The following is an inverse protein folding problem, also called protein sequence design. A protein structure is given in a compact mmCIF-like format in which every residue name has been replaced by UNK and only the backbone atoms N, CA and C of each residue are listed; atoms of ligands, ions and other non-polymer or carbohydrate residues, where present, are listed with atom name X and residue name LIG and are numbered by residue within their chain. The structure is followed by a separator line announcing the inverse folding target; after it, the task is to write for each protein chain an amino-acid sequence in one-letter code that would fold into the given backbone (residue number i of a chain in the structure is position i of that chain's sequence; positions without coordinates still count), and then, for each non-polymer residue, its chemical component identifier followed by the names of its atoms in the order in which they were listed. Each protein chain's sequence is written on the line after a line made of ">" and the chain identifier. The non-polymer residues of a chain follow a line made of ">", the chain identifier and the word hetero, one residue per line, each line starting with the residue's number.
data_IF_492266688101
#
_entry.id   IF_492266688101
#
_cell.length_a   1.000
_cell.length_b   1.000
_cell.length_c   1.000
_cell.angle_alpha   90.00
_cell.angle_beta   90.00
_cell.angle_gamma   90.00
#
_symmetry.space_group_name_H-M   'P 1'
#
loop_
_entity.id
_entity.type
_entity.pdbx_description
1 polymer ?
#
# COMPACT_ATOMS: atom_id res chain seq x y z
N UNK A 1 34.76 -21.88 -32.85
CA UNK A 1 34.47 -21.57 -32.58
C UNK A 1 33.29 -21.17 -31.95
N UNK A 2 32.16 -22.22 -31.35
CA UNK A 2 30.85 -22.53 -31.19
C UNK A 2 30.58 -21.50 -29.91
N UNK A 3 29.45 -20.31 -29.93
CA UNK A 3 28.49 -19.98 -28.82
C UNK A 3 27.68 -21.15 -28.51
N UNK A 4 28.09 -21.11 -27.11
CA UNK A 4 26.96 -22.11 -26.40
C UNK A 4 26.13 -21.05 -25.79
N UNK A 5 24.93 -21.59 -26.42
CA UNK A 5 23.57 -20.41 -25.31
C UNK A 5 23.51 -21.06 -23.84
N UNK A 6 23.20 -20.30 -22.99
CA UNK A 6 23.53 -20.65 -21.40
C UNK A 6 21.58 -20.69 -21.83
N UNK A 7 21.36 -21.87 -21.60
CA UNK A 7 19.08 -21.43 -21.48
C UNK A 7 19.07 -22.43 -19.92
N UNK A 8 19.08 -20.89 -19.02
CA UNK A 8 18.65 -20.79 -17.55
C UNK A 8 16.87 -21.17 -17.73
N UNK A 9 16.42 -22.43 -17.26
CA UNK A 9 14.58 -22.12 -17.17
C UNK A 9 13.91 -20.94 -16.67
N UNK A 10 13.10 -20.88 -17.74
CA UNK A 10 11.73 -19.89 -16.92
C UNK A 10 10.76 -20.99 -17.44
N UNK A 11 10.30 -21.40 -16.32
CA UNK A 11 8.34 -21.87 -16.32
C UNK A 11 7.50 -21.07 -16.56
N UNK A 12 7.47 -20.30 -18.20
CA UNK A 12 6.00 -20.02 -18.57
C UNK A 12 6.27 -18.10 -18.73
N UNK A 13 6.47 -18.14 -19.88
CA UNK A 13 6.22 -16.70 -20.78
C UNK A 13 5.12 -16.51 -21.21
N UNK A 14 4.25 -15.65 -20.88
CA UNK A 14 3.09 -14.92 -21.76
C UNK A 14 3.54 -14.14 -22.64
N UNK A 15 3.56 -14.18 -23.93
CA UNK A 15 4.13 -13.17 -24.99
C UNK A 15 2.86 -11.76 -24.78
N UNK A 16 2.63 -10.93 -24.11
CA UNK A 16 1.99 -9.38 -24.55
C UNK A 16 2.70 -8.45 -25.62
N UNK A 17 2.02 -7.60 -26.61
CA UNK A 17 2.57 -6.85 -27.33
C UNK A 17 3.53 -5.63 -26.55
N UNK A 18 4.76 -5.96 -27.29
CA UNK A 18 5.90 -4.80 -26.76
C UNK A 18 5.47 -4.71 -25.03
N UNK A 19 6.01 -5.95 -24.32
CA UNK A 19 7.35 -5.94 -23.01
C UNK A 19 7.05 -7.41 -22.50
N UNK A 20 8.02 -7.65 -21.64
CA UNK A 20 8.31 -8.58 -21.11
C UNK A 20 8.15 -8.13 -19.12
N UNK A 21 6.81 -8.54 -18.66
CA UNK A 21 6.65 -8.23 -17.63
C UNK A 21 6.56 -9.47 -16.50
N UNK A 22 6.96 -9.51 -15.18
CA UNK A 22 6.53 -10.37 -14.30
C UNK A 22 5.13 -10.99 -13.89
N UNK A 23 4.34 -11.83 -13.75
CA UNK A 23 3.43 -12.05 -13.19
C UNK A 23 3.09 -11.38 -11.80
N UNK A 24 4.36 -11.40 -10.74
CA UNK A 24 3.97 -10.64 -9.68
C UNK A 24 3.57 -9.32 -9.57
N UNK A 25 3.42 -8.62 -11.10
CA UNK A 25 3.23 -7.36 -11.45
C UNK A 25 1.79 -7.23 -11.63
N UNK A 26 1.34 -7.64 -12.21
CA UNK A 26 0.04 -8.04 -12.56
C UNK A 26 -0.74 -8.58 -11.74
N UNK A 27 -1.15 -8.36 -10.59
CA UNK A 27 -2.54 -8.19 -9.62
C UNK A 27 -3.60 -7.42 -9.63
N UNK A 28 -3.45 -6.13 -10.55
CA UNK A 28 -4.87 -5.56 -11.20
C UNK A 28 -5.50 -6.16 -12.47
N UNK A 29 -6.59 -6.25 -12.43
CA UNK A 29 -7.53 -6.81 -13.26
C UNK A 29 -7.63 -6.77 -14.58
N UNK A 30 -6.83 -7.63 -15.06
CA UNK A 30 -6.19 -7.50 -16.62
C UNK A 30 -7.16 -7.39 -17.48
N UNK A 31 -7.69 -6.70 -18.17
CA UNK A 31 -9.20 -6.43 -19.25
C UNK A 31 -8.21 -6.50 -20.38
N UNK A 32 -7.96 -7.62 -21.30
CA UNK A 32 -7.31 -7.52 -22.62
C UNK A 32 -8.26 -6.78 -23.63
N UNK A 33 -7.92 -5.90 -24.31
CA UNK A 33 -9.26 -5.28 -25.54
C UNK A 33 -8.82 -5.63 -26.79
N UNK A 34 -9.23 -6.87 -27.47
CA UNK A 34 -8.82 -7.30 -28.48
C UNK A 34 -8.75 -5.80 -29.79
N UNK A 35 -7.85 -6.08 -30.29
CA UNK A 35 -7.89 -5.21 -31.85
C UNK A 35 -9.22 -4.91 -32.40
N UNK A 36 -8.86 -6.31 -33.01
CA UNK A 36 -10.37 -6.62 -33.90
C UNK A 36 -12.00 -5.90 -33.03
N UNK A 37 -11.97 -5.94 -31.80
CA UNK A 37 -12.72 -5.47 -31.08
C UNK A 37 -13.29 -3.81 -31.16
N UNK A 38 -12.09 -3.55 -31.35
CA UNK A 38 -11.54 -1.76 -31.44
C UNK A 38 -11.81 -1.60 -32.78
N UNK A 39 -11.88 -2.08 -34.27
CA UNK A 39 -12.27 -1.77 -35.36
C UNK A 39 -13.81 -1.96 -35.38
N UNK A 40 -14.00 -2.78 -34.74
CA UNK A 40 -15.68 -3.38 -34.79
C UNK A 40 -16.72 -1.95 -34.50
N UNK A 41 -16.03 -1.26 -33.08
CA UNK A 41 -16.18 -0.11 -33.16
C UNK A 41 -16.46 1.15 -34.20
N UNK A 42 -17.65 1.32 -34.90
CA UNK A 42 -17.36 2.65 -35.96
C UNK A 42 -17.12 3.62 -35.40
N UNK A 43 -16.32 4.41 -35.77
CA UNK A 43 -15.55 5.91 -35.74
C UNK A 43 -16.65 6.67 -34.69
N UNK A 44 -16.37 7.07 -33.50
CA UNK A 44 -17.01 7.92 -32.42
C UNK A 44 -15.99 8.79 -31.61
N UNK A 45 -15.88 7.30 -30.41
CA UNK A 45 -15.18 8.04 -29.13
C UNK A 45 -14.41 6.83 -28.69
N UNK A 46 -12.84 6.20 -28.69
CA UNK A 46 -12.72 5.22 -28.16
C UNK A 46 -12.80 5.12 -26.35
N UNK A 47 -12.91 6.15 -25.72
CA UNK A 47 -13.81 6.21 -24.51
C UNK A 47 -14.95 5.41 -24.05
N UNK A 48 -15.77 5.09 -25.15
CA UNK A 48 -16.68 4.46 -24.49
C UNK A 48 -16.43 3.07 -25.06
N UNK A 49 -15.55 2.42 -26.24
CA UNK A 49 -15.15 1.05 -26.19
C UNK A 49 -14.52 0.43 -25.19
N UNK A 50 -14.05 0.99 -23.95
CA UNK A 50 -13.46 0.64 -23.00
C UNK A 50 -14.38 0.36 -22.25
N UNK A 51 -15.56 1.41 -21.96
CA UNK A 51 -16.49 1.61 -20.56
C UNK A 51 -16.88 0.20 -20.86
N UNK A 52 -17.07 -0.42 -19.60
CA UNK A 52 -17.85 -1.60 -19.16
C UNK A 52 -16.63 -3.03 -19.51
N UNK A 53 -15.55 -2.94 -20.91
CA UNK A 53 -14.59 -3.82 -20.77
C UNK A 53 -13.70 -3.89 -19.43
N UNK A 54 -13.09 -3.08 -18.97
CA UNK A 54 -12.57 -2.94 -17.65
C UNK A 54 -12.88 -2.95 -16.74
N UNK A 55 -12.56 -3.46 -15.42
CA UNK A 55 -12.91 -3.46 -14.58
C UNK A 55 -12.73 -2.16 -13.46
N UNK A 56 -13.54 -1.52 -13.28
CA UNK A 56 -13.52 0.29 -12.77
C UNK A 56 -13.93 1.58 -13.72
N UNK A 57 -14.37 1.37 -14.78
CA UNK A 57 -14.33 2.46 -15.92
C UNK A 57 -15.68 2.43 -16.04
N UNK A 58 -15.93 3.83 -15.53
CA UNK A 58 -17.39 4.38 -15.66
C UNK A 58 -17.31 5.53 -16.45
N UNK A 59 -18.19 5.86 -17.58
CA UNK A 59 -17.70 6.88 -17.85
C UNK A 59 -19.23 7.71 -17.56
N UNK A 60 -18.89 9.45 -17.38
CA UNK A 60 -20.67 9.53 -17.48
C UNK A 60 -21.10 10.22 -18.76
N UNK A 61 -21.94 10.38 -19.24
CA UNK A 61 -22.36 10.59 -20.30
C UNK A 61 -21.85 12.33 -20.09
N UNK A 62 -21.37 12.72 -21.32
CA UNK A 62 -21.22 14.62 -21.25
C UNK A 62 -22.34 15.02 -22.36
N UNK A 63 -22.90 15.63 -21.86
CA UNK A 63 -24.28 16.27 -22.99
C UNK A 63 -23.13 17.18 -23.79
N UNK A 64 -23.36 16.82 -25.26
CA UNK A 64 -22.53 17.93 -26.19
C UNK A 64 -22.41 19.10 -26.20
N UNK A 65 -23.13 19.92 -25.16
CA UNK A 65 -22.53 21.16 -25.51
C UNK A 65 -21.27 21.82 -26.02
N UNK A 66 -21.21 22.51 -26.79
CA UNK A 66 -19.78 23.10 -27.24
C UNK A 66 -19.50 23.83 -25.09
N UNK A 67 -17.85 23.53 -25.09
CA UNK A 67 -17.92 24.07 -24.08
C UNK A 67 -18.05 23.04 -22.57
N UNK A 68 -18.73 22.24 -22.52
CA UNK A 68 -18.44 21.03 -21.57
C UNK A 68 -17.55 20.86 -21.11
N UNK A 69 -17.33 20.51 -19.98
CA UNK A 69 -16.35 19.58 -19.41
C UNK A 69 -15.74 18.28 -19.64
N UNK A 70 -14.10 18.22 -20.00
CA UNK A 70 -13.96 17.40 -20.79
C UNK A 70 -14.35 15.89 -20.11
N UNK A 71 -14.79 14.98 -20.15
CA UNK A 71 -14.92 13.71 -19.13
C UNK A 71 -13.99 13.13 -18.77
N UNK A 72 -13.19 13.61 -17.88
CA UNK A 72 -12.83 13.06 -16.38
C UNK A 72 -12.72 11.61 -16.13
N UNK A 73 -11.86 11.13 -16.63
CA UNK A 73 -11.51 9.39 -16.54
C UNK A 73 -11.24 9.48 -15.46
N UNK A 74 -11.83 8.95 -14.00
CA UNK A 74 -11.60 8.77 -12.82
C UNK A 74 -10.12 8.35 -12.57
N UNK A 75 -9.10 9.37 -12.53
CA UNK A 75 -8.13 8.81 -11.99
C UNK A 75 -8.10 9.09 -10.50
N UNK A 76 -8.65 8.66 -9.63
CA UNK A 76 -9.04 8.35 -8.15
C UNK A 76 -7.69 7.19 -7.82
N UNK A 77 -6.44 7.81 -7.43
CA UNK A 77 -6.05 7.24 -6.40
C UNK A 77 -6.12 6.38 -5.55
N UNK A 78 -6.69 4.96 -5.30
CA UNK A 78 -6.97 4.85 -4.32
C UNK A 78 -6.67 4.38 -3.03
N UNK A 79 -7.16 5.46 -2.16
CA UNK A 79 -6.48 5.30 -1.17
C UNK A 79 -6.12 3.78 -0.38
N UNK A 80 -4.85 3.17 -0.39
CA UNK A 80 -4.67 2.30 0.59
C UNK A 80 -5.11 1.87 2.02
N UNK A 81 -6.03 1.93 2.48
CA UNK A 81 -6.38 1.36 3.81
C UNK A 81 -5.44 0.16 4.37
N UNK A 82 -5.61 -0.80 3.88
CA UNK A 82 -5.05 -2.15 3.96
C UNK A 82 -4.35 -2.55 2.69
N UNK A 83 -3.26 -3.65 2.28
CA UNK A 83 -2.45 -3.45 1.79
C UNK A 83 -1.61 -4.87 2.14
N UNK A 84 -1.23 -6.03 1.13
CA UNK A 84 -0.58 -7.15 1.55
C UNK A 84 0.84 -7.38 2.42
N UNK A 85 1.10 -5.85 1.56
CA UNK A 85 3.08 -5.88 2.80
C UNK A 85 2.53 -5.43 4.30
N UNK A 86 1.20 -4.74 4.42
CA UNK A 86 1.11 -4.31 5.91
C UNK A 86 0.44 -5.57 6.72
N UNK A 87 -0.30 -6.19 5.84
CA UNK A 87 -0.77 -7.69 6.33
C UNK A 87 1.05 -8.87 7.08
N UNK A 88 2.02 -8.65 5.77
CA UNK A 88 2.84 -9.62 6.17
C UNK A 88 4.33 -8.33 7.58
N UNK A 89 4.17 -7.37 7.60
CA UNK A 89 4.68 -6.67 8.55
C UNK A 89 4.03 -6.76 9.49
N UNK A 90 3.10 -6.28 9.79
CA UNK A 90 2.12 -6.67 10.84
C UNK A 90 2.50 -8.26 11.49
N UNK A 91 2.15 -9.02 10.53
CA UNK A 91 2.64 -10.90 11.31
C UNK A 91 3.68 -11.17 11.54
N UNK A 92 4.72 -10.15 10.49
CA UNK A 92 6.81 -10.29 11.30
C UNK A 92 6.41 -9.71 12.71
N UNK A 93 5.94 -8.48 13.20
CA UNK A 93 6.07 -8.02 14.34
C UNK A 93 4.92 -8.59 15.27
N UNK A 94 3.94 -9.45 15.36
CA UNK A 94 3.60 -10.29 16.00
C UNK A 94 4.09 -11.80 16.02
N UNK A 95 4.70 -12.02 15.46
CA UNK A 95 5.65 -13.32 15.56
C UNK A 95 7.05 -12.96 16.37
N UNK A 96 7.44 -12.20 16.10
CA UNK A 96 8.62 -11.35 16.85
C UNK A 96 8.28 -11.17 18.51
N UNK A 97 6.81 -10.57 18.61
CA UNK A 97 6.74 -10.44 20.17
C UNK A 97 6.30 -11.73 20.80
N UNK A 98 5.85 -12.64 20.40
CA UNK A 98 5.89 -14.01 21.10
C UNK A 98 7.17 -15.09 20.44
N UNK A 99 8.39 -14.11 20.35
CA UNK A 99 9.82 -14.97 20.51
C UNK A 99 9.58 -16.26 19.16
N UNK A 100 8.93 -16.09 18.22
CA UNK A 100 8.83 -16.85 16.86
C UNK A 100 9.99 -15.83 16.15
N UNK A 101 11.00 -15.60 16.20
CA UNK A 101 11.65 -14.92 15.53
C UNK A 101 12.18 -16.00 13.79
N UNK A 102 11.77 -16.92 13.70
CA UNK A 102 12.33 -17.70 12.88
C UNK A 102 11.15 -17.61 11.88
N UNK A 103 10.04 -17.35 11.96
CA UNK A 103 8.95 -17.03 10.98
C UNK A 103 8.95 -15.49 10.78
N UNK A 104 9.17 -14.30 11.94
CA UNK A 104 9.47 -13.16 11.34
C UNK A 104 10.20 -12.86 10.11
N UNK A 105 11.46 -13.45 10.51
CA UNK A 105 12.25 -13.20 9.19
C UNK A 105 12.06 -13.17 7.66
N UNK A 106 11.24 -14.55 7.27
CA UNK A 106 10.97 -14.39 5.84
C UNK A 106 9.90 -13.24 5.63
N UNK A 107 9.23 -13.21 6.65
CA UNK A 107 7.91 -12.11 5.85
C UNK A 107 8.54 -10.82 5.67
N UNK A 108 9.30 -10.73 5.99
CA UNK A 108 10.00 -9.45 6.22
C UNK A 108 10.94 -9.22 5.25
N UNK A 109 11.23 -10.26 4.51
CA UNK A 109 12.60 -10.74 3.38
C UNK A 109 11.35 -10.60 1.97
N UNK A 110 10.19 -11.54 2.61
CA UNK A 110 9.59 -11.15 1.16
C UNK A 110 9.18 -9.68 0.80
N UNK A 111 8.72 -8.78 1.50
CA UNK A 111 8.21 -7.35 1.38
C UNK A 111 9.72 -6.62 0.73
N UNK A 112 10.93 -6.89 1.36
CA UNK A 112 12.03 -6.34 1.01
C UNK A 112 12.70 -6.70 -0.51
N UNK A 113 12.44 -8.29 -0.82
CA UNK A 113 12.79 -8.72 -1.77
C UNK A 113 11.93 -8.30 -3.27
N UNK A 114 10.63 -8.28 -3.09
CA UNK A 114 9.56 -7.55 -3.88
C UNK A 114 9.93 -6.04 -4.01
N UNK A 115 10.33 -5.35 -3.18
CA UNK A 115 11.16 -4.10 -3.38
C UNK A 115 12.29 -3.74 -4.42
N UNK A 116 12.97 -4.72 -4.54
CA UNK A 116 14.42 -5.21 -5.53
C UNK A 116 15.26 -4.56 -4.27
N UNK A 117 15.35 -4.99 -3.38
CA UNK A 117 16.71 -4.74 -2.11
C UNK A 117 17.22 -5.97 -1.63
N UNK A 118 18.00 -6.62 -2.41
CA UNK A 118 18.25 -7.97 -2.31
C UNK A 118 19.33 -8.34 -1.03
N UNK A 119 19.74 -7.40 -0.29
CA UNK A 119 20.66 -7.53 0.62
C UNK A 119 20.17 -7.27 1.65
N UNK A 120 19.49 -8.88 2.43
CA UNK A 120 19.31 -8.89 3.88
C UNK A 120 20.13 -10.12 4.48
N UNK A 121 21.83 -10.12 4.59
CA UNK A 121 22.40 -10.83 4.86
C UNK A 121 22.74 -10.47 6.19
N UNK A 122 22.54 -9.05 6.75
CA UNK A 122 22.46 -8.73 7.98
C UNK A 122 21.43 -9.06 9.02
N UNK A 123 20.43 -9.59 8.57
CA UNK A 123 18.78 -10.43 8.86
C UNK A 123 19.02 -11.69 9.41
N UNK A 124 20.20 -12.23 9.05
CA UNK A 124 20.51 -13.84 9.59
C UNK A 124 20.58 -14.06 11.25
N UNK A 125 19.62 -15.06 11.91
CA UNK A 125 19.76 -15.11 12.93
C UNK A 125 19.24 -13.96 14.22
N UNK A 126 18.89 -12.83 13.72
CA UNK A 126 18.38 -11.74 14.47
C UNK A 126 17.06 -11.92 15.17
N UNK A 127 17.39 -11.72 16.29
CA UNK A 127 16.10 -12.20 17.45
C UNK A 127 15.87 -10.85 18.34
N UNK A 128 14.50 -10.82 19.17
CA UNK A 128 14.45 -9.92 20.11
C UNK A 128 14.27 -8.70 19.46
N UNK A 129 15.13 -7.62 20.16
CA UNK A 129 15.07 -6.23 20.34
C UNK A 129 15.99 -5.80 18.76
N UNK A 130 16.39 -6.61 18.04
CA UNK A 130 17.27 -6.35 17.01
C UNK A 130 16.43 -6.21 15.53
N UNK A 131 15.52 -7.90 15.74
CA UNK A 131 14.80 -8.24 15.16
C UNK A 131 13.68 -6.61 14.79
N UNK A 132 13.09 -6.37 16.07
CA UNK A 132 12.04 -5.60 16.04
C UNK A 132 12.43 -4.25 15.46
N UNK A 133 13.67 -4.00 15.76
CA UNK A 133 14.48 -2.76 15.06
C UNK A 133 14.47 -2.81 13.45
N UNK A 134 14.34 -4.06 12.73
CA UNK A 134 14.75 -4.27 11.57
C UNK A 134 12.83 -3.94 11.33
N UNK A 135 12.13 -4.75 11.64
CA UNK A 135 10.61 -4.24 11.53
C UNK A 135 9.99 -2.68 11.50
N UNK A 136 10.92 -2.24 12.65
CA UNK A 136 10.39 -0.64 12.36
C UNK A 136 11.11 0.33 11.31
N UNK A 137 12.33 -0.53 10.76
CA UNK A 137 12.12 0.27 9.93
C UNK A 137 12.06 0.08 8.86
N UNK A 138 11.78 -1.52 8.38
CA UNK A 138 10.94 -1.89 6.55
C UNK A 138 9.46 -1.36 6.56
N UNK A 139 8.85 -1.21 8.36
CA UNK A 139 7.55 -0.28 7.94
C UNK A 139 7.45 0.76 7.81
N UNK A 140 8.83 1.56 8.31
CA UNK A 140 9.10 3.12 7.78
C UNK A 140 9.07 3.10 6.37
N UNK A 141 9.75 2.21 5.48
CA UNK A 141 10.79 2.08 4.49
C UNK A 141 9.21 1.79 3.61
N UNK A 142 8.59 1.05 3.59
CA UNK A 142 7.26 -0.03 2.68
C UNK A 142 5.98 0.88 2.96
N UNK A 143 5.77 1.62 4.26
CA UNK A 143 4.33 2.12 4.28
C UNK A 143 4.58 3.63 4.15
N UNK A 144 5.86 4.27 3.64
CA UNK A 144 5.89 5.65 3.78
C UNK A 144 5.04 6.34 3.32
N UNK A 145 4.67 7.77 3.22
CA UNK A 145 3.01 8.43 3.30
C UNK A 145 1.31 7.61 3.10
N UNK A 146 1.52 6.23 3.50
CA UNK A 146 0.49 5.62 3.26
C UNK A 146 -0.04 6.07 5.54
N UNK A 147 0.34 6.80 6.32
CA UNK A 147 -0.39 7.22 7.43
C UNK A 147 -0.43 6.06 8.20
N UNK A 148 0.81 5.43 8.44
CA UNK A 148 0.94 4.20 9.51
C UNK A 148 1.86 4.78 10.23
N UNK A 149 3.17 5.22 10.16
CA UNK A 149 4.08 6.70 10.48
C UNK A 149 3.68 6.66 12.10
N UNK A 150 2.58 7.28 12.49
CA UNK A 150 2.26 7.98 13.74
C UNK A 150 1.78 7.02 14.38
N UNK A 151 0.80 5.94 14.04
CA UNK A 151 0.30 4.76 15.18
C UNK A 151 1.22 4.00 15.21
N UNK A 152 2.11 3.56 14.24
CA UNK A 152 3.12 3.01 14.75
C UNK A 152 3.99 3.52 15.81
N UNK A 153 4.78 4.69 15.86
CA UNK A 153 5.55 5.03 16.58
C UNK A 153 4.90 5.35 18.19
N UNK A 154 3.76 5.82 18.11
CA UNK A 154 2.49 5.78 19.21
C UNK A 154 2.82 4.48 19.91
N UNK A 155 1.83 3.18 19.24
CA UNK A 155 1.73 2.44 19.69
C UNK A 155 2.88 1.35 20.39
N UNK A 156 4.39 1.30 19.56
CA UNK A 156 5.60 1.23 20.37
C UNK A 156 5.96 2.06 21.20
N UNK A 157 5.94 3.16 21.72
CA UNK A 157 6.11 4.00 22.58
C UNK A 157 7.78 4.84 22.34
N UNK A 158 7.49 4.99 20.85
CA UNK A 158 8.70 5.60 20.36
C UNK A 158 8.67 6.78 19.57
N UNK A 159 7.36 7.67 19.93
CA UNK A 159 6.78 8.86 19.12
C UNK A 159 7.82 9.57 19.55
N UNK A 160 7.70 9.90 21.50
CA UNK A 160 8.54 11.34 21.93
C UNK A 160 10.34 11.16 21.93
N UNK A 161 10.54 9.96 21.00
CA UNK A 161 11.92 9.95 20.28
C UNK A 161 12.21 10.48 19.25
N UNK A 162 11.35 10.04 18.42
CA UNK A 162 11.44 10.17 16.70
C UNK A 162 10.31 11.47 16.30
N UNK A 163 9.63 11.97 17.54
CA UNK A 163 8.73 13.20 16.62
C UNK A 163 9.12 14.50 17.56
N UNK A 164 9.66 15.39 17.32
CA UNK A 164 10.04 16.98 17.48
C UNK A 164 8.84 17.34 18.18
N UNK A 165 8.83 18.22 19.52
CA UNK A 165 7.62 18.13 20.42
C UNK A 165 6.66 17.27 20.64
N UNK A 166 7.03 16.12 20.14
CA UNK A 166 5.84 15.61 21.17
C UNK A 166 6.01 15.13 22.45
N UNK A 167 4.36 15.13 23.28
CA UNK A 167 4.80 15.31 25.04
C UNK A 167 3.86 13.50 24.97
N UNK A 168 4.46 12.84 25.65
CA UNK A 168 4.77 11.54 25.89
C UNK A 168 3.19 11.67 27.31
N UNK A 169 1.91 11.25 26.78
CA UNK A 169 0.79 10.92 27.87
C UNK A 169 -0.25 11.91 27.27
N UNK A 170 0.52 12.97 26.35
CA UNK A 170 -0.62 14.01 26.00
C UNK A 170 -1.14 13.87 24.63
N UNK A 171 0.44 13.53 23.52
CA UNK A 171 0.53 13.59 22.20
C UNK A 171 0.02 12.50 21.51
N UNK A 172 -0.53 11.41 22.50
CA UNK A 172 -1.20 9.95 22.01
C UNK A 172 -2.50 9.74 21.35
N UNK A 173 -3.00 11.07 22.35
CA UNK A 173 -4.63 11.03 21.83
C UNK A 173 -4.91 12.19 21.44
N UNK A 174 -5.94 12.52 20.97
CA UNK A 174 -6.25 13.89 19.97
C UNK A 174 -7.35 14.11 21.30
N UNK A 175 -7.48 16.04 21.24
CA UNK A 175 -8.41 16.42 22.69
C UNK A 175 -9.61 15.95 21.79
N UNK A 176 -10.89 15.50 22.87
CA UNK A 176 -12.27 15.64 22.80
C UNK A 176 -12.50 17.08 21.80
N UNK A 177 -13.62 17.26 20.86
CA UNK A 177 -13.58 18.40 20.65
C UNK A 177 -14.73 19.30 22.07
N UNK A 178 -14.81 20.37 22.18
CA UNK A 178 -15.40 21.25 23.18
C UNK A 178 -16.72 21.02 23.03
N UNK A 179 -17.30 21.20 21.57
CA UNK A 179 -18.29 21.01 21.28
C UNK A 179 -19.19 19.79 21.44
N UNK A 180 -18.75 18.95 21.33
CA UNK A 180 -19.50 17.13 22.11
C UNK A 180 -19.48 17.34 23.20
N UNK A 181 -18.45 17.97 23.67
CA UNK A 181 -18.66 17.67 25.99
C UNK A 181 -19.97 18.93 25.78
N UNK A 182 -20.21 19.96 25.58
CA UNK A 182 -20.86 21.02 25.58
C UNK A 182 -22.27 20.65 25.17
N UNK A 183 -22.69 19.69 24.18
CA UNK A 183 -23.63 19.13 23.99
C UNK A 183 -23.96 17.91 24.82
N UNK A 184 -23.12 16.86 25.25
CA UNK A 184 -23.41 15.98 25.05
C UNK A 184 -23.86 15.56 27.27
N UNK A 185 -24.82 15.58 27.66
CA UNK A 185 -24.98 15.25 29.01
C UNK A 185 -23.92 14.25 29.91
N UNK A 186 -23.74 13.59 28.85
CA UNK A 186 -23.20 12.00 29.52
C UNK A 186 -21.47 11.98 29.31
N UNK A 187 -21.10 13.48 29.28
CA UNK A 187 -19.41 13.57 29.02
C UNK A 187 -19.11 14.90 29.93
N UNK A 188 -18.48 15.15 30.41
CA UNK A 188 -17.75 16.41 31.05
C UNK A 188 -16.32 16.95 30.83
N UNK A 189 -15.79 17.63 31.58
CA UNK A 189 -14.28 18.34 31.21
C UNK A 189 -13.54 17.60 32.02
N UNK A 190 -13.87 16.84 32.51
CA UNK A 190 -12.52 15.62 33.77
C UNK A 190 -12.49 14.52 32.93
N UNK A 191 -13.26 14.38 31.75
CA UNK A 191 -14.15 12.98 30.70
C UNK A 191 -12.59 13.66 29.61
N UNK A 192 -12.24 14.53 29.39
CA UNK A 192 -11.18 14.92 28.13
C UNK A 192 -9.86 14.27 28.57
N UNK A 193 -9.21 13.93 27.20
CA UNK A 193 -7.99 13.10 26.92
C UNK A 193 -6.88 14.22 28.11
N UNK A 194 -6.03 13.16 28.75
CA UNK A 194 -4.93 14.00 29.41
C UNK A 194 -3.81 15.06 28.79
N UNK A 195 -3.94 15.78 29.11
CA UNK A 195 -3.11 17.29 28.95
C UNK A 195 -3.68 18.27 27.98
N UNK A 196 -5.17 18.28 27.69
CA UNK A 196 -5.78 19.00 26.95
C UNK A 196 -7.15 19.67 27.80
#
# INVERSE_FOLDING_TARGET
>A
MALEEFVQGMDEVVVIGYGVQRKSVVTAAISSVDAETLERSSLGRVEHAIQGKSAGISVLPVSGSPGAPVPEVNYSTPFKIIRYADVLLMAAEAYNKDNQDDKAVPLIKQVRERAGATDHSSWENLTGTDLFNVIVKERQLELAFEGHRFWDLVRWGLADQEIPGFVKGKHELFPIPLTEINLNSAIDLSDQNPGY
#
